data_IF_481877959142
#
_entry.id   IF_481877959142
#
_cell.length_a   1.000
_cell.length_b   1.000
_cell.length_c   1.000
_cell.angle_alpha   90.00
_cell.angle_beta   90.00
_cell.angle_gamma   90.00
#
_symmetry.space_group_name_H-M   'P 1'
#
loop_
_entity.id
_entity.type
_entity.pdbx_description
1 polymer ?
#
# COMPACT_ATOMS: atom_id res chain seq x y z
N UNK A 1 8.54 24.42 18.79
CA UNK A 1 8.50 23.47 17.19
C UNK A 1 7.59 21.86 17.24
N UNK A 2 5.90 22.50 16.87
CA UNK A 2 4.98 21.56 17.37
C UNK A 2 5.85 20.21 16.84
N UNK A 3 5.24 19.51 17.63
CA UNK A 3 5.61 18.13 16.57
C UNK A 3 4.48 17.39 16.44
N UNK A 4 4.57 17.40 14.71
CA UNK A 4 3.86 16.65 13.81
C UNK A 4 3.05 15.24 14.40
N UNK A 5 1.74 16.04 14.86
CA UNK A 5 0.88 14.62 15.23
C UNK A 5 0.72 13.91 13.86
N UNK A 6 1.38 12.47 14.10
CA UNK A 6 0.74 11.36 13.34
C UNK A 6 -0.27 11.82 13.95
N UNK A 7 -1.22 11.97 12.61
CA UNK A 7 -3.18 11.65 13.09
C UNK A 7 -2.92 10.08 13.22
N UNK A 8 -3.44 9.71 14.32
CA UNK A 8 -3.96 8.40 14.13
C UNK A 8 -5.25 8.14 13.58
N UNK A 9 -5.37 8.02 12.37
CA UNK A 9 -6.10 7.58 11.97
C UNK A 9 -6.45 6.14 12.23
N UNK A 10 -7.85 6.13 12.87
CA UNK A 10 -8.25 5.07 13.65
C UNK A 10 -8.54 4.16 12.10
N UNK A 11 -8.37 2.56 11.94
CA UNK A 11 -9.14 2.32 10.54
C UNK A 11 -10.58 2.47 10.76
N UNK A 12 -11.60 1.90 9.73
CA UNK A 12 -12.64 1.61 10.04
C UNK A 12 -13.24 0.92 11.17
N UNK A 13 -14.54 1.01 11.62
CA UNK A 13 -14.97 0.01 12.09
C UNK A 13 -15.11 -1.22 11.62
N UNK A 14 -15.07 -1.40 10.44
CA UNK A 14 -14.72 -2.92 9.41
C UNK A 14 -13.68 -3.50 9.38
N UNK A 15 -12.54 -3.17 10.21
CA UNK A 15 -11.09 -2.91 9.73
C UNK A 15 -10.28 -2.11 8.82
N UNK A 16 -10.74 -2.19 7.59
CA UNK A 16 -10.65 -1.51 6.24
C UNK A 16 -9.62 -0.39 6.70
N UNK A 17 -8.95 0.39 5.82
CA UNK A 17 -8.28 1.79 6.07
C UNK A 17 -9.31 2.67 5.12
N UNK A 18 -9.75 3.63 5.88
CA UNK A 18 -10.25 4.57 5.51
C UNK A 18 -9.49 5.93 5.08
N UNK A 19 -8.40 5.90 5.15
CA UNK A 19 -7.21 6.93 4.95
C UNK A 19 -7.39 7.61 3.18
N UNK A 20 -7.74 8.93 3.93
CA UNK A 20 -7.09 9.48 2.42
C UNK A 20 -5.96 9.33 1.31
N UNK A 21 -5.02 9.12 1.92
CA UNK A 21 -3.61 8.80 1.59
C UNK A 21 -3.21 7.90 2.29
N UNK A 22 -3.38 6.34 1.74
CA UNK A 22 -3.05 5.45 2.60
C UNK A 22 -1.17 5.11 2.16
N UNK A 23 -0.46 4.79 2.97
CA UNK A 23 0.75 4.38 2.87
C UNK A 23 0.09 2.64 3.02
N UNK A 24 0.90 1.98 2.36
CA UNK A 24 0.05 1.02 1.97
C UNK A 24 1.52 0.18 1.84
N UNK A 25 1.60 -1.44 3.30
CA UNK A 25 2.57 -2.04 2.90
C UNK A 25 1.77 -3.75 3.16
N UNK A 26 2.48 -4.70 2.33
CA UNK A 26 2.63 -5.83 2.34
C UNK A 26 3.47 -6.95 2.59
N UNK A 27 3.34 -8.08 3.08
CA UNK A 27 4.18 -8.93 3.46
C UNK A 27 3.75 -9.94 2.36
N UNK A 28 5.38 -10.01 1.45
CA UNK A 28 5.51 -11.28 0.66
C UNK A 28 5.90 -12.37 0.93
N UNK A 29 6.32 -12.42 1.69
CA UNK A 29 6.71 -13.91 2.44
C UNK A 29 8.24 -13.70 2.87
N UNK A 30 9.00 -13.18 1.37
CA UNK A 30 10.64 -13.00 1.23
C UNK A 30 10.83 -11.30 1.85
N UNK A 31 9.55 -10.87 2.40
CA UNK A 31 9.83 -9.11 2.99
C UNK A 31 8.59 -8.15 2.86
N UNK A 32 8.48 -7.32 3.78
CA UNK A 32 7.65 -6.18 3.69
C UNK A 32 8.01 -5.42 2.33
N UNK A 33 7.30 -4.95 1.09
CA UNK A 33 7.40 -4.16 0.88
C UNK A 33 6.37 -3.23 0.36
N UNK A 34 6.93 -1.88 -0.21
CA UNK A 34 6.02 -0.34 -0.19
C UNK A 34 5.02 -1.07 -1.22
N UNK A 35 3.92 -0.56 -1.18
CA UNK A 35 3.10 -0.62 -2.23
C UNK A 35 1.88 0.67 -2.54
N UNK A 36 1.35 0.51 -3.79
CA UNK A 36 0.61 2.09 -3.82
C UNK A 36 -0.78 1.67 -4.24
N UNK A 37 -1.93 2.27 -4.04
CA UNK A 37 -3.14 2.12 -4.37
C UNK A 37 -3.36 1.92 -5.67
N UNK A 38 -4.02 1.10 -7.01
CA UNK A 38 -3.76 1.46 -8.43
C UNK A 38 -5.33 1.07 -8.98
N UNK A 39 -5.87 1.37 -9.83
CA UNK A 39 -7.01 1.11 -10.49
C UNK A 39 -7.19 -0.38 -10.97
N UNK A 40 -5.71 -1.29 -11.34
CA UNK A 40 -5.57 -1.90 -11.98
C UNK A 40 -5.44 -3.28 -11.34
N UNK A 41 -6.39 -4.15 -11.58
CA UNK A 41 -6.50 -5.88 -10.42
C UNK A 41 -4.86 -6.38 -10.88
N UNK A 42 -3.73 -6.22 -10.34
CA UNK A 42 -2.43 -6.65 -10.40
C UNK A 42 -2.24 -8.58 -9.46
N UNK A 43 -1.92 -9.39 -10.21
CA UNK A 43 -1.74 -10.66 -9.65
C UNK A 43 -1.27 -10.39 -8.46
N UNK A 44 -0.63 -9.69 -8.00
CA UNK A 44 -0.28 -9.84 -6.52
C UNK A 44 -1.48 -9.17 -5.46
N UNK A 45 -2.18 -8.17 -6.07
CA UNK A 45 -3.21 -8.02 -4.90
C UNK A 45 -4.30 -8.63 -4.79
N UNK A 46 -4.36 -9.66 -5.76
CA UNK A 46 -5.61 -10.92 -5.91
C UNK A 46 -5.00 -11.74 -4.65
N UNK A 47 -3.54 -12.33 -4.34
CA UNK A 47 -2.81 -13.17 -3.80
C UNK A 47 -2.70 -12.81 -2.28
N UNK A 48 -2.44 -11.31 -1.78
CA UNK A 48 -1.64 -10.86 -0.51
C UNK A 48 -2.90 -9.46 -0.68
N UNK A 49 -2.59 -9.33 0.60
CA UNK A 49 -3.88 -8.09 0.77
C UNK A 49 -2.85 -7.34 1.94
N UNK A 50 -2.83 -6.02 1.23
CA UNK A 50 -2.12 -4.74 1.80
C UNK A 50 -2.65 -4.30 3.01
N UNK A 51 -1.36 -4.01 3.95
CA UNK A 51 -1.78 -3.19 5.87
C UNK A 51 -1.91 -1.74 5.46
N UNK A 52 -2.07 -0.86 5.93
CA UNK A 52 -1.65 0.83 6.22
C UNK A 52 -0.96 0.77 7.22
N UNK A 53 0.01 1.36 6.89
CA UNK A 53 1.28 1.89 8.01
C UNK A 53 0.50 2.77 9.01
N UNK A 54 -0.42 3.55 8.55
CA UNK A 54 -0.88 4.82 9.00
C UNK A 54 -1.97 4.47 10.03
N UNK A 55 -3.19 3.62 9.39
CA UNK A 55 -4.00 2.95 10.28
C UNK A 55 -3.73 1.68 11.00
N UNK A 56 -3.29 0.76 10.52
CA UNK A 56 -2.77 -0.14 10.73
C UNK A 56 -4.41 -1.05 10.27
N UNK A 57 -4.98 -0.26 9.43
CA UNK A 57 -6.65 -0.77 8.95
C UNK A 57 -6.17 -1.91 7.49
N UNK A 58 -6.90 -2.69 7.35
CA UNK A 58 -6.34 -4.33 5.99
C UNK A 58 -6.80 -2.74 4.45
N UNK A 59 -6.34 -3.34 3.88
CA UNK A 59 -6.32 -2.30 2.39
C UNK A 59 -7.34 -3.69 1.28
N UNK A 60 -8.33 -3.81 0.90
CA UNK A 60 -8.83 -4.87 0.00
C UNK A 60 -8.91 -4.58 -1.15
N UNK A 61 -9.07 -3.33 -1.58
CA UNK A 61 -8.75 -2.42 -2.92
C UNK A 61 -7.55 -2.97 -3.74
N UNK A 62 -7.41 -2.79 -5.07
CA UNK A 62 -6.21 -3.10 -5.75
C UNK A 62 -5.17 -2.11 -5.98
N UNK A 63 -4.09 -2.86 -5.39
CA UNK A 63 -2.54 -2.00 -5.23
C UNK A 63 -1.64 -2.74 -6.24
N UNK A 64 -0.14 -1.71 -6.58
CA UNK A 64 0.79 -2.21 -7.10
C UNK A 64 1.51 -1.87 -6.08
N UNK A 65 2.72 -3.05 -6.47
CA UNK A 65 4.13 -2.77 -5.67
C UNK A 65 5.04 -1.44 -6.07
N UNK A 66 5.64 -0.92 -5.65
CA UNK A 66 6.64 0.07 -5.53
C UNK A 66 7.84 -0.27 -5.69
N UNK A 67 8.33 -0.87 -6.58
CA UNK A 67 9.57 -1.04 -6.97
C UNK A 67 10.37 -0.03 -7.28
N UNK A 68 11.42 0.34 -6.50
CA UNK A 68 12.31 1.61 -6.13
C UNK A 68 13.24 0.83 -7.55
N UNK A 69 13.56 1.39 -8.15
CA UNK A 69 14.50 1.54 -10.17
C UNK A 69 13.87 0.63 -10.29
N UNK A 70 12.38 0.30 -10.78
CA UNK A 70 11.62 -0.50 -11.76
C UNK A 70 11.53 1.16 -12.94
N UNK A 71 12.92 1.64 -13.78
CA UNK A 71 13.25 1.76 -14.76
C UNK A 71 11.91 1.55 -15.98
N UNK A 72 10.94 2.09 -16.75
CA UNK A 72 10.27 2.05 -17.77
C UNK A 72 11.59 2.11 -18.71
N UNK A 73 12.56 0.73 -19.08
CA UNK A 73 13.19 0.41 -20.00
C UNK A 73 12.34 -0.09 -21.26
N UNK A 74 11.24 0.36 -21.61
CA UNK A 74 10.74 -0.07 -22.67
C UNK A 74 11.41 0.99 -23.77
N UNK A 75 12.49 0.19 -24.19
CA UNK A 75 12.86 0.10 -26.35
C UNK A 75 13.94 -1.38 -25.90
N UNK A 76 13.47 -2.07 -26.70
CA UNK A 76 13.95 -2.92 -27.36
C UNK A 76 14.52 -2.80 -28.40
N UNK A 77 15.97 -2.34 -29.17
CA UNK A 77 16.22 -1.86 -30.79
C UNK A 77 16.27 -3.47 -31.66
#
# INVERSE_FOLDING_TARGET
MPRRTASKVKPLPSGECGCETPQLQVDIGIGVADVEPCEALTPLCALFVAQCRLCGGTYIKPWRRIIPGARTEGKRP
#
